data_IF_974039855996
#
_entry.id   IF_974039855996
#
_cell.length_a   1.000
_cell.length_b   1.000
_cell.length_c   1.000
_cell.angle_alpha   90.00
_cell.angle_beta   90.00
_cell.angle_gamma   90.00
#
_symmetry.space_group_name_H-M   'P 1'
#
loop_
_entity.id
_entity.type
_entity.pdbx_description
1 polymer ?
#
# COMPACT_ATOMS: atom_id res chain seq x y z
N UNK A 1 -15.62 -20.44 -7.91
CA UNK A 1 -15.82 -21.51 -7.24
C UNK A 1 -15.97 -21.45 -6.00
N UNK A 2 -14.81 -20.76 -5.68
CA UNK A 2 -14.97 -20.30 -3.82
C UNK A 2 -16.19 -19.27 -3.40
N UNK A 3 -16.31 -18.31 -3.96
CA UNK A 3 -17.78 -17.73 -3.64
C UNK A 3 -18.95 -18.35 -3.23
N UNK A 4 -19.51 -19.99 -4.24
CA UNK A 4 -20.30 -20.55 -4.18
C UNK A 4 -20.04 -21.52 -2.79
N UNK A 5 -18.93 -22.18 -2.45
CA UNK A 5 -18.32 -22.87 -1.46
C UNK A 5 -19.04 -21.60 -0.32
N UNK A 6 -18.54 -20.54 0.08
CA UNK A 6 -18.28 -19.39 0.79
C UNK A 6 -20.22 -19.48 1.02
N UNK A 7 -21.06 -19.56 0.09
CA UNK A 7 -22.35 -18.92 0.31
C UNK A 7 -23.18 -19.91 0.37
N UNK A 8 -22.70 -21.51 0.34
CA UNK A 8 -23.25 -22.53 0.93
C UNK A 8 -22.64 -22.87 2.61
N UNK A 9 -21.37 -22.43 2.97
CA UNK A 9 -20.89 -22.58 4.15
C UNK A 9 -22.22 -21.55 5.38
N UNK A 10 -22.02 -20.23 4.68
CA UNK A 10 -22.98 -19.05 5.21
C UNK A 10 -24.67 -19.34 5.54
N UNK A 11 -25.01 -20.56 4.83
CA UNK A 11 -26.38 -21.13 4.98
C UNK A 11 -26.20 -22.43 5.84
N UNK A 12 -25.00 -23.64 6.09
CA UNK A 12 -25.02 -24.57 6.65
C UNK A 12 -23.95 -24.35 7.86
N UNK A 13 -23.06 -23.63 7.76
CA UNK A 13 -22.14 -23.83 9.33
C UNK A 13 -22.52 -22.80 9.66
N UNK A 14 -22.51 -21.59 9.52
CA UNK A 14 -22.67 -19.93 10.13
C UNK A 14 -23.85 -19.80 11.33
N UNK A 15 -25.22 -20.29 10.82
CA UNK A 15 -26.15 -19.89 11.87
C UNK A 15 -25.83 -21.18 12.78
N UNK A 16 -25.25 -22.51 13.06
CA UNK A 16 -24.92 -23.27 13.97
C UNK A 16 -23.41 -22.69 14.85
N UNK A 17 -22.40 -22.50 13.85
CA UNK A 17 -21.35 -22.24 14.53
C UNK A 17 -20.15 -21.25 13.77
N UNK A 18 -20.53 -19.71 14.13
CA UNK A 18 -19.74 -19.10 13.58
C UNK A 18 -18.36 -18.97 13.38
N UNK A 19 -17.40 -19.47 14.62
CA UNK A 19 -16.01 -19.56 14.92
C UNK A 19 -15.75 -20.52 13.94
N UNK A 20 -16.30 -21.63 13.50
CA UNK A 20 -16.17 -22.53 12.58
C UNK A 20 -16.14 -22.54 11.32
N UNK A 21 -17.25 -21.57 10.84
CA UNK A 21 -17.58 -20.83 9.72
C UNK A 21 -15.97 -19.60 9.56
N UNK A 22 -15.68 -19.27 10.23
CA UNK A 22 -14.90 -17.86 10.13
C UNK A 22 -13.23 -18.59 9.76
N UNK A 23 -13.39 -19.85 10.50
CA UNK A 23 -11.79 -20.43 10.20
C UNK A 23 -11.80 -21.37 8.98
N UNK A 24 -13.52 -21.68 8.68
CA UNK A 24 -13.10 -22.35 6.90
C UNK A 24 -12.45 -21.27 6.09
N UNK A 25 -13.47 -20.14 6.33
CA UNK A 25 -13.41 -18.90 5.44
C UNK A 25 -11.80 -18.57 5.08
N UNK A 26 -11.44 -18.62 6.44
CA UNK A 26 -9.87 -18.09 6.35
C UNK A 26 -8.77 -18.69 5.58
N UNK A 27 -9.24 -20.26 5.52
CA UNK A 27 -8.26 -21.11 5.00
C UNK A 27 -8.52 -21.23 3.10
N UNK A 28 -10.10 -20.70 3.20
CA UNK A 28 -10.04 -21.14 1.65
C UNK A 28 -9.88 -19.71 1.08
N UNK A 29 -9.51 -18.41 1.47
CA UNK A 29 -9.03 -16.88 1.38
C UNK A 29 -7.90 -17.24 0.90
N UNK A 30 -7.15 -18.04 2.06
CA UNK A 30 -6.15 -17.98 2.42
C UNK A 30 -5.32 -18.73 0.98
N UNK A 31 -5.76 -20.01 0.99
CA UNK A 31 -5.30 -20.60 -0.38
C UNK A 31 -5.21 -19.86 -1.64
N UNK A 32 -6.41 -19.23 -2.04
CA UNK A 32 -6.54 -18.53 -3.11
C UNK A 32 -5.44 -17.66 -3.33
N UNK A 33 -4.71 -16.76 -1.95
CA UNK A 33 -4.14 -15.63 -2.29
C UNK A 33 -2.54 -16.40 -2.21
N UNK A 34 -2.37 -17.51 -1.77
CA UNK A 34 -0.95 -18.28 -1.63
C UNK A 34 -0.99 -18.54 -3.09
N UNK A 35 -1.77 -18.87 -3.67
CA UNK A 35 -1.45 -19.18 -5.21
C UNK A 35 -1.15 -17.57 -5.97
N UNK A 36 -1.51 -16.48 -5.65
CA UNK A 36 -0.76 -15.24 -5.98
C UNK A 36 0.00 -14.87 -5.88
N UNK A 37 0.16 -15.02 -4.71
CA UNK A 37 1.81 -15.17 -3.91
C UNK A 37 3.01 -15.69 -4.82
N UNK A 38 2.48 -17.41 -4.68
CA UNK A 38 3.63 -18.48 -6.07
C UNK A 38 3.43 -17.67 -7.00
N UNK A 39 2.25 -17.07 -7.28
CA UNK A 39 2.69 -16.72 -8.90
C UNK A 39 3.46 -15.53 -8.90
N UNK A 40 3.79 -14.72 -8.05
CA UNK A 40 4.34 -13.46 -7.93
C UNK A 40 5.82 -13.37 -8.12
N UNK A 41 6.10 -14.76 -6.69
CA UNK A 41 7.38 -15.24 -5.85
C UNK A 41 8.30 -15.85 -6.82
N UNK A 42 7.60 -17.04 -6.95
CA UNK A 42 8.17 -18.34 -7.14
C UNK A 42 8.11 -18.42 -8.89
N UNK A 43 6.85 -18.19 -9.65
CA UNK A 43 6.86 -18.56 -10.99
C UNK A 43 7.89 -17.25 -11.47
N UNK A 44 7.13 -16.11 -11.35
CA UNK A 44 7.82 -14.87 -11.84
C UNK A 44 8.73 -14.03 -10.98
N UNK A 45 9.44 -14.80 -10.38
CA UNK A 45 10.88 -14.20 -9.98
C UNK A 45 10.86 -13.40 -9.41
N UNK A 46 9.34 -12.28 -9.03
CA UNK A 46 9.01 -10.86 -8.68
C UNK A 46 9.71 -10.74 -7.35
N UNK A 47 10.16 -9.51 -6.88
CA UNK A 47 10.27 -9.21 -5.40
C UNK A 47 10.47 -7.64 -5.09
N UNK A 48 10.54 -7.81 -3.83
CA UNK A 48 10.16 -6.30 -3.16
C UNK A 48 11.18 -5.85 -2.44
N UNK A 49 11.87 -5.15 -3.07
CA UNK A 49 12.97 -3.80 -2.28
C UNK A 49 12.51 -3.17 -1.08
N UNK A 50 12.93 -2.82 -0.17
CA UNK A 50 12.31 -2.02 1.11
C UNK A 50 13.11 -0.94 1.61
N UNK A 51 13.11 0.39 1.30
CA UNK A 51 13.40 1.23 2.28
C UNK A 51 13.19 1.68 3.51
N UNK A 52 13.78 0.97 4.64
CA UNK A 52 12.97 1.58 5.90
C UNK A 52 14.42 1.79 7.34
N UNK A 53 13.99 2.39 8.22
CA UNK A 53 15.11 2.42 9.51
C UNK A 53 14.50 0.90 10.22
N UNK A 54 16.17 0.21 10.58
CA UNK A 54 16.53 -1.22 10.86
C UNK A 54 15.65 -1.13 12.16
N UNK A 55 15.18 -0.22 12.64
CA UNK A 55 14.52 -0.23 14.27
C UNK A 55 13.07 -0.64 13.84
N UNK A 56 12.58 -0.05 12.87
CA UNK A 56 11.75 0.26 12.49
C UNK A 56 10.98 -1.01 12.48
N UNK A 57 11.59 -1.66 11.64
CA UNK A 57 11.71 -3.08 10.73
C UNK A 57 11.34 -4.30 11.58
N UNK A 58 11.88 -4.19 12.80
CA UNK A 58 11.77 -4.65 13.68
C UNK A 58 10.23 -4.97 15.03
N UNK A 59 9.55 -3.98 14.19
CA UNK A 59 8.17 -3.84 15.21
C UNK A 59 6.80 -4.44 13.79
N UNK A 60 7.62 -4.97 12.64
CA UNK A 60 6.44 -5.18 11.92
C UNK A 60 6.36 -6.42 12.07
N UNK A 61 4.94 -6.95 11.79
CA UNK A 61 4.55 -8.17 12.73
C UNK A 61 3.50 -8.15 14.12
N UNK A 62 4.16 -6.90 14.44
CA UNK A 62 3.83 -6.95 16.23
C UNK A 62 2.89 -5.72 16.51
N UNK A 63 2.81 -4.49 15.67
CA UNK A 63 1.57 -3.76 16.09
C UNK A 63 0.42 -3.49 14.69
N UNK A 64 -0.73 -3.59 15.78
CA UNK A 64 -1.57 -2.45 14.48
C UNK A 64 -1.08 -1.53 14.09
N UNK A 65 -1.43 -1.44 12.48
CA UNK A 65 -1.34 -0.40 11.56
C UNK A 65 -2.03 -0.32 10.53
N UNK A 66 -2.20 1.15 10.19
CA UNK A 66 -2.93 1.87 8.36
C UNK A 66 -1.79 2.00 7.93
N UNK A 67 -1.75 1.07 6.73
CA UNK A 67 -0.71 1.34 5.50
C UNK A 67 -1.44 2.25 4.60
N UNK A 68 -0.52 3.48 4.30
CA UNK A 68 -0.84 4.63 3.37
C UNK A 68 0.05 4.52 2.17
N UNK A 69 -0.33 3.84 1.45
CA UNK A 69 0.20 3.70 0.20
C UNK A 69 -0.16 4.42 -1.48
N UNK A 70 0.88 5.10 -2.15
CA UNK A 70 0.58 5.73 -3.24
C UNK A 70 -0.20 4.50 -4.26
N UNK A 71 -0.98 4.85 -5.48
CA UNK A 71 -1.61 3.73 -6.30
C UNK A 71 -1.62 4.56 -7.69
N UNK A 72 -0.30 3.69 -8.24
CA UNK A 72 -0.05 3.99 -9.41
C UNK A 72 0.07 2.89 -10.87
N UNK A 73 0.20 1.40 -10.20
CA UNK A 73 0.05 0.52 -10.95
C UNK A 73 -0.93 -1.13 -10.53
N UNK A 74 -1.33 -1.60 -11.55
CA UNK A 74 -2.02 -2.54 -10.80
C UNK A 74 -1.59 -3.98 -9.98
N UNK A 75 -0.06 -3.78 -10.01
CA UNK A 75 0.28 -4.79 -9.36
C UNK A 75 0.77 -3.88 -7.86
N UNK A 76 0.46 -3.03 -7.51
CA UNK A 76 0.88 -2.31 -6.51
C UNK A 76 0.30 -3.06 -4.75
N UNK A 77 -1.12 -3.12 -5.12
CA UNK A 77 -1.76 -4.13 -3.68
C UNK A 77 -0.53 -5.24 -3.64
N UNK A 78 -0.20 -5.78 -4.66
CA UNK A 78 0.70 -7.38 -4.68
C UNK A 78 1.51 -7.34 -4.38
N UNK A 79 2.43 -5.74 -4.77
CA UNK A 79 3.45 -5.57 -4.02
C UNK A 79 3.54 -5.47 -2.07
N UNK A 80 2.54 -4.65 -2.22
CA UNK A 80 1.98 -4.41 -0.38
C UNK A 80 2.12 -5.75 -0.04
N UNK A 81 1.39 -6.79 -0.26
CA UNK A 81 0.94 -8.30 0.10
C UNK A 81 2.14 -8.66 -0.07
N UNK A 82 3.01 -8.89 -0.99
CA UNK A 82 3.81 -9.47 -0.50
C UNK A 82 4.62 -9.33 0.46
N UNK A 83 4.99 -8.24 1.38
CA UNK A 83 5.80 -7.35 2.22
C UNK A 83 5.34 -7.87 3.24
N UNK A 84 3.69 -7.93 3.64
CA UNK A 84 2.68 -7.93 4.43
C UNK A 84 2.97 -9.80 5.14
N UNK A 85 2.96 -10.64 3.70
CA UNK A 85 3.14 -12.11 4.06
C UNK A 85 4.02 -12.18 4.48
N UNK A 86 5.47 -12.00 4.12
CA UNK A 86 6.60 -12.33 4.82
C UNK A 86 6.66 -11.78 6.44
N UNK A 87 6.22 -10.69 6.86
CA UNK A 87 5.86 -9.99 8.03
C UNK A 87 4.95 -11.16 8.96
N UNK A 88 3.71 -11.75 8.59
CA UNK A 88 3.07 -12.73 8.90
C UNK A 88 1.86 -11.63 9.38
N UNK A 89 1.51 -10.78 9.02
CA UNK A 89 0.65 -9.69 8.78
C UNK A 89 -0.52 -9.43 8.52
N UNK A 90 -1.94 -9.03 8.62
CA UNK A 90 -2.75 -8.66 8.14
C UNK A 90 -3.00 -6.98 8.14
N UNK A 91 -2.32 -6.07 7.25
CA UNK A 91 -2.71 -5.05 7.11
C UNK A 91 -3.88 -4.17 7.05
N UNK A 92 -4.10 -3.17 7.09
CA UNK A 92 -5.07 -2.04 6.84
C UNK A 92 -4.67 -0.98 5.59
N UNK A 93 -4.75 -1.79 4.45
CA UNK A 93 -3.87 -0.72 3.17
C UNK A 93 -5.48 0.27 2.98
N UNK A 94 -4.52 1.55 2.57
CA UNK A 94 -5.53 2.71 2.15
C UNK A 94 -4.98 3.08 0.68
N UNK A 95 -5.32 3.24 -0.06
CA UNK A 95 -4.75 4.36 -1.52
C UNK A 95 -5.73 4.99 -1.35
N UNK A 96 -5.26 6.21 -1.03
CA UNK A 96 -5.82 7.54 -0.95
C UNK A 96 -6.08 8.37 -2.15
N UNK A 97 -5.60 8.26 -2.83
CA UNK A 97 -6.26 8.28 -4.70
C UNK A 97 -7.03 7.59 -4.94
N UNK A 98 -7.89 6.88 -4.88
CA UNK A 98 -9.28 6.33 -5.00
C UNK A 98 -9.29 5.52 -5.92
N UNK A 99 -8.63 5.71 -7.11
CA UNK A 99 -7.97 5.19 -8.23
C UNK A 99 -6.72 5.29 -8.68
N UNK A 100 -6.29 4.25 -9.75
CA UNK A 100 -5.05 3.80 -10.38
C UNK A 100 -5.04 5.41 -11.68
N UNK A 101 -3.45 5.81 -10.99
CA UNK A 101 -2.97 6.74 -11.92
C UNK A 101 -2.89 6.77 -13.51
N UNK A 102 -3.72 7.62 -14.30
CA UNK A 102 -3.55 7.70 -15.78
C UNK A 102 -3.53 8.97 -15.88
N UNK A 103 -3.08 9.16 -17.17
CA UNK A 103 -2.53 10.30 -17.62
C UNK A 103 -3.88 11.98 -17.78
N UNK A 104 -5.00 11.04 -18.11
CA UNK A 104 -6.00 11.96 -18.10
C UNK A 104 -6.82 12.46 -16.96
N UNK A 105 -6.54 11.31 -16.04
CA UNK A 105 -7.01 11.12 -14.57
C UNK A 105 -5.73 12.66 -13.80
N UNK A 106 -4.69 12.32 -14.00
CA UNK A 106 -3.44 13.61 -13.46
C UNK A 106 -3.90 14.76 -14.68
N UNK A 107 -4.52 15.15 -15.17
CA UNK A 107 -4.60 16.28 -15.77
C UNK A 107 -5.96 16.66 -15.02
N UNK A 108 -7.06 15.84 -14.70
CA UNK A 108 -8.24 16.42 -13.90
C UNK A 108 -7.77 16.58 -12.42
N UNK A 109 -6.89 15.76 -12.14
CA UNK A 109 -6.44 15.91 -10.55
C UNK A 109 -5.50 17.12 -10.52
N UNK A 110 -5.10 17.72 -11.42
CA UNK A 110 -4.38 19.23 -11.21
C UNK A 110 -5.32 20.04 -11.81
N UNK A 111 -5.85 19.98 -12.74
CA UNK A 111 -7.23 21.16 -12.53
C UNK A 111 -8.03 21.35 -11.01
N UNK A 112 -8.33 20.58 -10.69
CA UNK A 112 -9.57 20.04 -9.07
C UNK A 112 -7.92 20.92 -8.17
N UNK A 113 -6.61 20.62 -8.23
CA UNK A 113 -5.70 21.39 -7.33
C UNK A 113 -5.61 23.32 -7.65
N UNK A 114 -5.77 23.48 -8.93
CA UNK A 114 -5.61 25.06 -9.01
C UNK A 114 -7.25 25.41 -8.72
N UNK A 115 -8.07 25.16 -9.28
CA UNK A 115 -9.10 25.35 -8.32
C UNK A 115 -9.22 25.41 -6.94
N UNK A 116 -8.80 24.83 -6.84
CA UNK A 116 -9.22 24.45 -4.78
C UNK A 116 -7.74 25.23 -4.30
N UNK A 117 -6.74 25.83 -4.67
CA UNK A 117 -5.63 26.43 -4.10
C UNK A 117 -4.63 25.48 -3.80
N UNK A 118 -5.00 24.50 -3.69
CA UNK A 118 -3.85 22.79 -3.75
C UNK A 118 -2.77 22.79 -4.66
N UNK A 119 -1.46 22.22 -3.61
CA UNK A 119 -0.19 21.71 -4.31
C UNK A 119 -0.54 20.75 -5.48
N UNK A 120 -0.57 21.25 -6.76
CA UNK A 120 0.07 20.24 -7.60
C UNK A 120 0.79 19.37 -7.59
N UNK A 121 0.70 17.83 -7.41
CA UNK A 121 1.33 16.69 -7.25
C UNK A 121 1.75 16.31 -9.18
N UNK A 122 3.03 16.10 -8.91
CA UNK A 122 4.00 15.28 -10.30
C UNK A 122 3.74 13.78 -10.56
N UNK A 123 3.59 13.05 -9.78
CA UNK A 123 3.59 11.72 -9.50
C UNK A 123 2.21 11.03 -9.02
N UNK A 124 1.56 11.75 -8.67
CA UNK A 124 0.35 11.47 -7.97
C UNK A 124 -0.92 12.24 -8.05
N UNK A 125 -2.30 11.55 -8.26
CA UNK A 125 -3.49 11.97 -7.86
C UNK A 125 -3.49 13.04 -6.49
N UNK A 126 -4.32 13.74 -6.44
CA UNK A 126 -4.74 14.57 -5.03
C UNK A 126 -5.14 13.24 -4.48
N UNK A 127 -4.53 12.91 -3.22
CA UNK A 127 -5.76 12.65 -1.79
C UNK A 127 -7.18 12.97 -1.54
N UNK A 128 -7.96 11.91 -1.93
CA UNK A 128 -9.44 11.86 -1.16
C UNK A 128 -9.48 11.79 0.46
N UNK A 129 -9.82 12.76 0.83
CA UNK A 129 -9.55 12.72 2.82
C UNK A 129 -10.59 12.38 3.15
N UNK A 130 -11.54 11.86 3.09
CA UNK A 130 -12.97 11.79 4.09
C UNK A 130 -12.70 10.04 4.36
N UNK A 131 -12.14 9.22 3.51
CA UNK A 131 -11.63 7.91 3.71
C UNK A 131 -10.50 8.05 4.92
N UNK A 132 -9.68 8.73 5.01
CA UNK A 132 -8.88 8.50 5.56
C UNK A 132 -8.93 9.24 7.05
N UNK A 133 -9.78 10.65 7.20
CA UNK A 133 -10.52 10.96 8.10
C UNK A 133 -11.07 9.77 8.89
N UNK A 134 -12.23 9.28 8.60
CA UNK A 134 -13.08 8.07 8.82
C UNK A 134 -12.15 6.99 9.54
N UNK A 135 -11.14 6.58 8.85
CA UNK A 135 -10.16 5.45 9.46
C UNK A 135 -9.27 6.31 10.92
N UNK A 136 -8.49 7.63 10.63
CA UNK A 136 -8.01 7.99 11.29
C UNK A 136 -8.67 8.03 12.63
N UNK A 137 -9.88 8.79 12.63
CA UNK A 137 -11.11 8.44 14.09
C UNK A 137 -11.14 7.31 14.32
N UNK A 138 -11.62 6.22 13.57
CA UNK A 138 -12.03 5.30 14.17
C UNK A 138 -11.28 4.55 14.55
N UNK A 139 -9.72 4.52 14.61
CA UNK A 139 -8.39 3.50 14.40
C UNK A 139 -7.85 4.41 15.35
N UNK A 140 -7.95 5.52 16.24
CA UNK A 140 -7.40 6.22 16.95
C UNK A 140 -7.60 5.24 18.73
N UNK A 141 -6.60 5.02 19.17
CA UNK A 141 -6.64 4.61 20.64
C UNK A 141 -6.09 2.94 20.06
N UNK A 142 -6.86 2.60 19.02
CA UNK A 142 -6.37 1.16 18.69
C UNK A 142 -5.24 0.84 17.79
N UNK A 143 -4.69 1.78 16.79
CA UNK A 143 -3.38 1.36 15.84
C UNK A 143 -2.83 2.48 16.77
N UNK A 144 -1.67 1.74 16.84
CA UNK A 144 -0.49 3.04 17.39
C UNK A 144 0.28 3.46 16.06
N UNK A 145 0.04 3.63 15.07
CA UNK A 145 0.76 3.42 13.41
C UNK A 145 0.33 4.02 12.41
N UNK A 146 0.67 4.64 11.56
CA UNK A 146 0.91 4.71 9.96
C UNK A 146 1.78 4.34 9.78
N UNK A 147 1.84 3.32 8.61
CA UNK A 147 3.12 2.76 7.93
C UNK A 147 2.73 3.62 6.57
N UNK A 148 3.43 4.68 6.09
CA UNK A 148 3.47 5.41 5.04
C UNK A 148 4.44 5.02 3.77
N UNK A 149 3.90 4.23 2.86
CA UNK A 149 4.76 3.30 1.89
C UNK A 149 4.52 4.43 0.77
N UNK A 150 6.08 4.55 0.28
CA UNK A 150 5.93 4.92 -1.19
C UNK A 150 6.45 3.60 -2.61
N UNK A 151 5.74 3.54 -3.13
CA UNK A 151 6.17 2.32 -4.21
C UNK A 151 6.70 2.68 -5.48
N UNK A 152 7.26 2.32 -5.82
CA UNK A 152 8.19 2.29 -7.61
C UNK A 152 8.51 1.60 -7.61
N UNK A 153 8.96 1.30 -9.74
CA UNK A 153 9.10 -0.07 -9.62
C UNK A 153 10.45 0.57 -10.75
N UNK A 154 11.29 -0.64 -10.54
CA UNK A 154 12.83 -0.85 -11.29
C UNK A 154 12.50 -1.80 -12.63
N UNK A 155 12.33 -0.85 -13.44
CA UNK A 155 11.62 -1.31 -15.34
C UNK A 155 13.19 -1.72 -15.74
N UNK A 156 14.17 -0.95 -15.39
CA UNK A 156 15.39 -1.07 -16.24
C UNK A 156 16.13 -2.40 -15.68
N UNK A 157 15.79 -3.06 -14.23
CA UNK A 157 15.85 -4.27 -14.27
C UNK A 157 14.95 -5.37 -14.25
N UNK A 158 13.51 -4.96 -14.05
CA UNK A 158 12.36 -5.94 -14.16
C UNK A 158 11.88 -5.22 -15.28
N UNK A 159 10.62 -6.22 -15.53
CA UNK A 159 10.10 -6.03 -16.82
C UNK A 159 8.69 -5.19 -16.13
N UNK A 160 7.73 -4.01 -16.96
CA UNK A 160 6.95 -3.45 -17.03
C UNK A 160 5.79 -4.34 -15.33
N UNK A 161 5.64 -3.50 -14.90
CA UNK A 161 4.44 -3.94 -13.06
C UNK A 161 3.12 -4.30 -14.10
N UNK A 162 3.48 -4.83 -14.53
CA UNK A 162 1.60 -5.79 -14.91
C UNK A 162 1.20 -7.08 -14.72
N UNK A 163 0.06 -7.26 -14.07
CA UNK A 163 0.02 -8.82 -14.01
C UNK A 163 0.56 -9.85 -15.29
N UNK A 164 -0.47 -9.33 -16.38
CA UNK A 164 -0.09 -10.12 -17.16
C UNK A 164 1.92 -10.94 -17.79
N UNK A 165 2.75 -9.47 -17.43
CA UNK A 165 4.37 -9.77 -17.19
C UNK A 165 4.22 -10.67 -16.42
N UNK A 166 3.79 -10.71 -15.09
CA UNK A 166 4.24 -11.80 -14.02
C UNK A 166 3.21 -13.43 -14.21
N UNK A 167 2.32 -13.40 -15.15
CA UNK A 167 2.02 -14.27 -15.85
C UNK A 167 2.71 -14.85 -16.57
N UNK A 168 3.27 -14.21 -17.10
CA UNK A 168 4.37 -14.96 -18.54
C UNK A 168 5.47 -15.02 -17.64
N UNK A 169 5.73 -15.11 -16.19
CA UNK A 169 6.98 -15.54 -16.00
C UNK A 169 8.09 -14.81 -15.66
N UNK A 170 7.55 -12.83 -16.29
CA UNK A 170 8.49 -12.16 -16.16
C UNK A 170 8.66 -11.30 -15.02
N UNK A 171 9.96 -11.28 -14.19
CA UNK A 171 10.36 -10.55 -13.25
C UNK A 171 9.64 -9.13 -13.08
N UNK A 172 8.68 -8.62 -12.14
CA UNK A 172 9.06 -7.11 -11.95
C UNK A 172 9.48 -6.64 -10.52
N UNK A 173 10.10 -5.83 -10.45
CA UNK A 173 11.21 -5.01 -9.27
C UNK A 173 10.25 -4.24 -8.61
N UNK A 174 9.47 -4.27 -7.40
CA UNK A 174 9.19 -3.07 -6.86
C UNK A 174 10.18 -2.94 -5.73
N UNK A 175 10.30 -1.47 -5.55
CA UNK A 175 11.16 -0.91 -4.21
C UNK A 175 10.13 0.02 -3.43
N UNK A 176 10.11 0.03 -2.45
CA UNK A 176 8.98 0.36 -1.73
C UNK A 176 10.27 1.24 -0.48
N UNK A 177 9.62 2.45 -0.34
CA UNK A 177 9.82 3.24 0.55
C UNK A 177 8.53 3.57 2.34
N UNK A 178 9.54 2.96 3.25
CA UNK A 178 8.31 3.10 4.43
C UNK A 178 8.72 3.76 5.63
N UNK A 179 7.93 4.39 5.87
CA UNK A 179 8.01 4.96 7.14
C UNK A 179 7.37 4.88 8.24
N UNK A 180 7.88 4.76 9.09
CA UNK A 180 6.68 4.59 10.79
C UNK A 180 6.20 6.32 11.36
N UNK A 181 4.97 6.33 10.94
CA UNK A 181 4.40 7.56 11.85
C UNK A 181 3.71 6.99 12.56
N UNK A 182 3.86 7.52 14.19
CA UNK A 182 2.91 7.79 15.17
C UNK A 182 1.07 8.41 14.66
N UNK A 183 0.55 7.38 15.18
CA UNK A 183 -0.98 7.39 14.72
C UNK A 183 -1.94 8.82 15.48
N UNK A 184 -1.19 9.12 16.62
CA UNK A 184 -1.62 9.97 17.86
C UNK A 184 -1.27 11.44 17.37
N UNK A 185 0.06 11.38 16.12
CA UNK A 185 -0.06 12.74 15.62
C UNK A 185 -0.77 12.98 14.74
N UNK A 186 -1.81 12.34 14.11
CA UNK A 186 -2.95 13.01 13.17
C UNK A 186 -3.58 13.82 13.96
N UNK A 187 -4.10 14.97 13.38
CA UNK A 187 -5.09 16.11 13.88
C UNK A 187 -6.21 16.21 14.17
N UNK A 188 -6.92 14.44 14.66
CA UNK A 188 -7.86 13.90 14.62
C UNK A 188 -9.14 14.49 15.41
N UNK A 189 -10.57 14.71 15.07
CA UNK A 189 -11.69 16.02 15.33
C UNK A 189 -11.61 17.14 14.63
N UNK A 190 -10.66 17.41 13.79
CA UNK A 190 -10.73 18.82 12.81
C UNK A 190 -10.61 18.19 11.12
N UNK A 191 -11.32 18.08 10.61
CA UNK A 191 -11.41 17.57 9.64
C UNK A 191 -10.61 18.15 8.36
N UNK A 192 -10.11 19.84 8.87
CA UNK A 192 -9.70 20.34 7.78
C UNK A 192 -7.81 20.22 8.31
N UNK A 193 -7.54 20.33 9.21
CA UNK A 193 -6.01 19.98 9.82
C UNK A 193 -5.78 18.16 9.50
N UNK A 194 -6.83 17.22 9.43
CA UNK A 194 -6.20 16.01 9.03
C UNK A 194 -6.72 15.89 7.39
N UNK A 195 -7.01 16.30 6.62
CA UNK A 195 -7.12 16.46 5.71
C UNK A 195 -5.48 17.32 4.96
N UNK A 196 -5.35 18.74 5.39
CA UNK A 196 -3.91 19.21 5.32
C UNK A 196 -3.03 17.82 5.38
N UNK A 197 -2.90 17.55 6.67
CA UNK A 197 -1.87 16.25 6.95
C UNK A 197 -2.11 15.23 5.90
N UNK A 198 -2.89 15.05 5.60
CA UNK A 198 -2.98 13.62 4.23
C UNK A 198 -2.05 14.51 2.85
N UNK A 199 -2.74 15.75 2.46
CA UNK A 199 -1.82 16.70 1.19
C UNK A 199 -0.54 16.68 1.82
N UNK A 200 -0.43 17.05 3.03
CA UNK A 200 1.62 17.26 2.84
C UNK A 200 1.99 15.73 3.41
N UNK A 201 1.86 14.50 3.39
CA UNK A 201 1.80 13.24 3.26
C UNK A 201 1.80 13.04 1.84
N UNK A 202 1.08 13.53 0.95
CA UNK A 202 1.41 12.65 -0.85
C UNK A 202 2.39 14.35 -1.01
N UNK A 203 2.54 15.45 -0.75
CA UNK A 203 3.49 15.94 -1.41
C UNK A 203 4.65 15.54 -1.27
N UNK A 204 4.64 14.57 0.10
CA UNK A 204 6.08 14.08 0.38
C UNK A 204 6.63 12.71 -0.42
N UNK A 205 5.20 12.10 -0.64
CA UNK A 205 5.43 10.99 -1.56
C UNK A 205 5.44 11.52 -2.85
N UNK A 206 5.52 12.80 -3.36
CA UNK A 206 5.39 13.37 -4.21
C UNK A 206 7.03 13.53 -4.99
N UNK A 207 7.44 13.75 -4.09
CA UNK A 207 8.88 14.63 -4.21
C UNK A 207 9.93 13.42 -3.98
N UNK A 208 9.21 12.79 -3.37
CA UNK A 208 10.25 11.06 -2.96
C UNK A 208 9.97 10.43 -4.07
N UNK A 209 9.01 9.94 -4.98
CA UNK A 209 8.64 9.36 -5.85
C UNK A 209 9.18 10.11 -7.69
N UNK A 210 9.02 11.33 -7.88
CA UNK A 210 10.16 12.41 -8.59
C UNK A 210 11.31 12.17 -8.79
N UNK A 211 12.00 12.00 -7.24
CA UNK A 211 13.36 11.50 -7.07
C UNK A 211 13.78 10.33 -7.66
N UNK A 212 12.98 9.45 -7.20
CA UNK A 212 13.11 7.98 -7.71
C UNK A 212 13.10 7.69 -9.35
N UNK A 213 11.57 7.80 -10.16
CA UNK A 213 11.60 8.38 -11.49
C UNK A 213 12.82 9.00 -11.85
N UNK A 214 13.49 9.96 -11.68
CA UNK A 214 14.25 10.68 -12.39
C UNK A 214 15.96 9.84 -12.15
N UNK A 215 16.35 8.84 -10.67
CA UNK A 215 17.64 8.49 -10.38
C UNK A 215 17.11 7.53 -10.49
N UNK A 216 16.63 6.36 -10.35
CA UNK A 216 16.40 5.52 -9.88
C UNK A 216 16.93 4.77 -8.90
N UNK A 217 16.20 5.83 -7.25
CA UNK A 217 17.24 5.53 -6.55
C UNK A 217 16.08 6.14 -5.20
N UNK A 218 15.10 5.63 -4.29
CA UNK A 218 14.77 6.97 -3.10
C UNK A 218 15.47 7.22 -2.20
N UNK A 219 17.04 6.96 -2.35
CA UNK A 219 17.88 7.35 -1.16
C UNK A 219 18.90 8.55 -2.08
N UNK A 220 18.50 9.01 -3.48
CA UNK A 220 19.32 9.74 -4.35
C UNK A 220 18.04 11.00 -4.50
N UNK A 221 19.02 12.22 -4.43
CA UNK A 221 18.59 13.87 -4.67
C UNK A 221 16.89 14.29 -4.16
N UNK A 222 16.94 13.52 -2.78
CA UNK A 222 15.66 14.63 -1.89
C UNK A 222 16.11 14.34 -0.45
N UNK A 223 15.45 15.53 0.11
CA UNK A 223 15.47 15.83 1.55
C UNK A 223 15.29 14.83 2.96
N UNK A 224 14.73 12.94 2.09
CA UNK A 224 14.09 12.07 3.25
C UNK A 224 15.09 11.17 3.24
N UNK A 225 14.94 10.24 4.75
CA UNK A 225 16.41 9.62 5.56
C UNK A 225 16.94 8.90 4.49
N UNK A 226 17.90 8.59 4.21
CA UNK A 226 18.64 7.89 3.65
C UNK A 226 18.53 5.79 4.36
N UNK A 227 17.67 5.60 4.00
CA UNK A 227 17.28 4.71 4.24
C UNK A 227 18.08 3.32 3.66
N UNK A 228 18.66 1.86 4.12
CA UNK A 228 19.50 0.99 3.90
C UNK A 228 18.51 0.18 3.25
N UNK A 229 18.45 -0.58 2.24
CA UNK A 229 17.99 -1.58 1.54
C UNK A 229 17.87 -3.40 2.36
N UNK A 230 16.66 -3.33 2.99
CA UNK A 230 16.47 -4.63 3.75
C UNK A 230 15.55 -5.50 2.78
N UNK A 231 16.47 -6.63 1.83
CA UNK A 231 16.13 -7.31 1.99
C UNK A 231 14.78 -8.44 2.47
N UNK A 232 13.32 -8.43 2.08
CA UNK A 232 12.16 -8.71 2.88
C UNK A 232 12.83 -10.57 2.12
N UNK A 233 13.23 -11.72 3.20
CA UNK A 233 12.96 -12.98 2.77
C UNK A 233 11.87 -13.82 3.45
#
# INVERSE_FOLDING_TARGET
MINAVQFILYFTIRPFNKSLYRNINYYLMYSIMAQILFLAEWWSGSEVRVYTDPEDRKLWGREHSLIIMNHTYEVDWLMGWMVADRCGVLGMLLFAEGTRFTQQKHQASMEFARERGLQQLKRHLIPRTRGFIQCAQSLQGHFPVIYDVTVGFNTKEGAEPTVLNMLQGRRVVGEMYIRRLPLRDVPVGDDQKTSQYLHNLYQTKDRLLDSYCNTGSFTSQNDMPKFVVVMIR
#
